data_IF_363210198778
#
_entry.id   IF_363210198778
#
_cell.length_a   1.000
_cell.length_b   1.000
_cell.length_c   1.000
_cell.angle_alpha   90.00
_cell.angle_beta   90.00
_cell.angle_gamma   90.00
#
_symmetry.space_group_name_H-M   'P 1'
#
loop_
_entity.id
_entity.type
_entity.pdbx_description
1 polymer ?
#
# COMPACT_ATOMS: atom_id res chain seq x y z
N UNK A 1 -15.68 45.38 -6.35
CA UNK A 1 -16.01 43.57 -6.82
C UNK A 1 -15.23 42.33 -6.43
N UNK A 2 -15.41 41.57 -6.16
CA UNK A 2 -14.74 40.90 -5.29
C UNK A 2 -14.43 40.04 -6.42
N UNK A 3 -12.95 39.64 -6.07
CA UNK A 3 -12.34 38.80 -6.92
C UNK A 3 -12.40 37.16 -7.08
N UNK A 4 -13.46 37.04 -7.37
CA UNK A 4 -13.14 35.28 -7.33
C UNK A 4 -12.16 34.33 -7.91
N UNK A 5 -11.58 33.80 -7.03
CA UNK A 5 -9.60 33.52 -6.94
C UNK A 5 -10.34 31.75 -7.31
N UNK A 6 -10.01 31.19 -8.30
CA UNK A 6 -10.37 30.10 -8.94
C UNK A 6 -9.32 29.48 -7.92
N UNK A 7 -9.67 28.28 -7.04
CA UNK A 7 -9.01 27.74 -6.03
C UNK A 7 -8.62 26.46 -7.02
N UNK A 8 -7.54 26.26 -8.18
CA UNK A 8 -6.98 25.52 -8.95
C UNK A 8 -7.72 24.00 -8.32
N UNK A 9 -7.38 22.92 -9.18
CA UNK A 9 -7.70 21.75 -8.58
C UNK A 9 -6.24 21.11 -8.16
N UNK A 10 -7.38 21.28 -6.49
CA UNK A 10 -6.05 20.36 -5.79
C UNK A 10 -5.63 18.83 -5.90
N UNK A 11 -5.08 18.69 -6.83
CA UNK A 11 -4.96 17.37 -7.54
C UNK A 11 -3.29 17.14 -6.49
N UNK A 12 -4.24 16.39 -5.29
CA UNK A 12 -2.70 15.76 -4.51
C UNK A 12 -2.04 14.62 -5.16
N UNK A 13 -0.83 14.62 -5.04
CA UNK A 13 -0.04 13.56 -5.79
C UNK A 13 -0.44 12.53 -5.00
N UNK A 14 -0.60 11.30 -5.50
CA UNK A 14 -1.06 9.90 -5.00
C UNK A 14 0.00 9.51 -4.12
N UNK A 15 0.05 9.41 -2.58
CA UNK A 15 1.21 9.37 -1.93
C UNK A 15 1.09 7.69 -1.52
N UNK A 16 1.38 7.11 -2.49
CA UNK A 16 1.48 5.67 -2.03
C UNK A 16 1.88 5.23 -0.93
N UNK A 17 1.20 4.51 -0.31
CA UNK A 17 1.62 4.34 1.11
C UNK A 17 2.89 3.68 1.64
N UNK A 18 4.20 4.25 1.39
CA UNK A 18 5.62 3.72 1.56
C UNK A 18 5.75 3.10 2.70
N UNK A 19 4.89 2.82 3.94
CA UNK A 19 4.78 2.01 4.98
C UNK A 19 4.25 1.02 5.38
N UNK A 20 3.78 0.11 4.01
CA UNK A 20 3.50 -1.68 3.76
C UNK A 20 4.38 -2.09 4.05
N UNK A 21 5.63 -1.29 2.94
CA UNK A 21 7.05 -2.12 2.56
C UNK A 21 7.67 -3.20 4.13
N UNK A 22 7.24 -3.04 5.17
CA UNK A 22 6.91 -3.68 6.61
C UNK A 22 5.91 -3.96 7.27
N UNK A 23 5.49 -5.62 7.23
CA UNK A 23 4.55 -6.02 7.51
C UNK A 23 5.01 -6.45 9.09
N UNK A 24 3.98 -5.46 9.88
CA UNK A 24 4.13 -6.08 11.95
C UNK A 24 3.88 -7.42 12.09
N UNK A 25 2.74 -8.49 10.74
CA UNK A 25 3.61 -9.84 11.29
C UNK A 25 4.51 -10.32 11.03
N UNK A 26 5.11 -9.57 9.73
CA UNK A 26 6.69 -10.04 9.41
C UNK A 26 7.48 -10.22 10.32
N UNK A 27 7.44 -8.91 10.90
CA UNK A 27 8.39 -8.31 11.93
C UNK A 27 8.40 -9.23 13.37
N UNK A 28 7.47 -9.32 13.88
CA UNK A 28 6.94 -10.43 15.02
C UNK A 28 7.10 -11.44 14.61
N UNK A 29 7.21 -12.35 13.30
CA UNK A 29 7.51 -13.53 12.98
C UNK A 29 8.93 -13.81 13.27
N UNK A 30 9.74 -12.65 12.09
CA UNK A 30 11.63 -12.45 12.36
C UNK A 30 11.50 -12.54 14.01
N UNK A 31 11.27 -11.62 15.17
CA UNK A 31 11.49 -11.60 16.34
C UNK A 31 11.44 -12.74 17.06
N UNK A 32 10.50 -13.12 16.77
CA UNK A 32 9.81 -14.82 17.27
C UNK A 32 10.71 -15.58 17.05
N UNK A 33 11.11 -16.22 16.03
CA UNK A 33 12.14 -16.75 15.48
C UNK A 33 13.73 -16.56 16.00
N UNK A 34 13.74 -15.15 16.28
CA UNK A 34 15.17 -15.08 16.59
C UNK A 34 15.62 -15.39 18.09
N UNK A 35 14.47 -14.87 18.84
CA UNK A 35 13.92 -15.05 19.96
C UNK A 35 14.24 -17.06 20.45
N UNK A 36 13.29 -17.53 20.04
CA UNK A 36 13.85 -19.03 19.51
C UNK A 36 14.59 -19.51 19.42
N UNK A 37 15.20 -19.13 18.33
CA UNK A 37 16.81 -19.37 17.57
C UNK A 37 17.91 -19.13 18.91
N UNK A 38 18.10 -17.66 19.63
CA UNK A 38 18.38 -17.63 20.80
C UNK A 38 18.80 -18.58 21.81
N UNK A 39 17.37 -18.98 22.26
CA UNK A 39 17.44 -20.11 23.02
C UNK A 39 17.41 -21.39 22.87
N UNK A 40 17.45 -21.95 21.62
CA UNK A 40 17.78 -22.88 21.26
C UNK A 40 19.17 -23.04 21.27
N UNK A 41 19.75 -21.65 20.58
CA UNK A 41 21.35 -21.67 20.86
C UNK A 41 22.23 -21.84 21.76
N UNK A 42 21.56 -21.09 22.74
CA UNK A 42 21.84 -21.46 24.28
C UNK A 42 21.75 -22.39 24.89
N UNK A 43 20.83 -23.40 24.40
CA UNK A 43 20.45 -25.05 24.92
C UNK A 43 21.97 -26.05 24.18
N UNK A 44 21.93 -25.46 23.28
CA UNK A 44 22.87 -26.67 22.38
C UNK A 44 23.93 -26.60 22.17
N UNK A 45 24.56 -25.25 23.14
CA UNK A 45 25.88 -24.25 22.62
C UNK A 45 26.39 -24.35 21.32
N UNK A 46 25.53 -24.62 20.27
CA UNK A 46 25.85 -24.93 18.67
C UNK A 46 25.57 -23.37 17.93
N UNK A 47 26.28 -23.02 17.11
CA UNK A 47 25.73 -21.88 16.54
C UNK A 47 25.02 -22.05 14.86
N UNK A 48 25.26 -23.25 14.83
CA UNK A 48 24.34 -23.71 13.51
C UNK A 48 22.77 -23.42 13.89
N UNK A 49 22.08 -23.69 15.12
CA UNK A 49 20.02 -23.33 14.92
C UNK A 49 20.42 -22.07 15.16
N UNK A 50 20.76 -21.25 15.44
CA UNK A 50 20.66 -19.32 14.93
C UNK A 50 20.68 -19.01 13.85
N UNK A 51 21.63 -19.62 12.86
CA UNK A 51 22.02 -19.40 11.42
C UNK A 51 20.54 -19.75 10.80
N UNK A 52 20.32 -20.68 10.80
CA UNK A 52 19.17 -21.27 9.82
C UNK A 52 17.92 -20.81 10.30
N UNK A 53 17.85 -20.64 11.94
CA UNK A 53 16.31 -19.66 11.89
C UNK A 53 16.09 -17.91 11.68
N UNK A 54 17.43 -17.74 12.13
CA UNK A 54 17.39 -16.88 11.56
C UNK A 54 17.13 -16.18 10.10
N UNK A 55 17.89 -17.03 9.24
CA UNK A 55 17.79 -17.43 7.84
C UNK A 55 15.52 -17.10 7.61
N UNK A 56 15.25 -18.78 7.81
CA UNK A 56 13.81 -18.26 8.18
C UNK A 56 12.90 -17.45 8.61
N UNK A 57 13.63 -16.82 9.47
CA UNK A 57 12.71 -15.55 10.27
C UNK A 57 13.28 -14.22 9.34
N UNK A 58 14.18 -14.05 8.46
CA UNK A 58 14.23 -13.44 7.36
C UNK A 58 13.46 -13.73 6.29
N UNK A 59 13.38 -14.85 5.97
CA UNK A 59 12.40 -15.70 4.09
C UNK A 59 10.86 -14.93 4.79
N UNK A 60 10.26 -15.52 5.93
CA UNK A 60 9.17 -15.05 6.30
C UNK A 60 8.91 -13.49 6.90
N UNK A 61 9.72 -12.67 7.13
CA UNK A 61 9.40 -11.48 7.64
C UNK A 61 8.68 -10.79 5.61
N UNK A 62 10.07 -11.30 4.74
CA UNK A 62 10.24 -10.46 3.44
C UNK A 62 8.56 -11.57 2.58
N UNK A 63 8.29 -12.81 3.05
CA UNK A 63 7.10 -13.44 2.20
C UNK A 63 5.85 -12.89 3.32
N UNK A 64 5.99 -12.79 4.26
CA UNK A 64 4.30 -12.36 4.91
C UNK A 64 3.75 -10.61 4.13
N UNK A 65 2.94 -10.29 3.91
CA UNK A 65 2.32 -9.12 3.69
C UNK A 65 1.02 -8.79 3.83
N UNK A 66 0.52 -7.93 4.45
CA UNK A 66 -1.12 -7.79 4.83
C UNK A 66 -1.45 -6.24 4.10
N UNK A 67 -2.43 -6.61 3.48
CA UNK A 67 -3.16 -5.22 2.70
C UNK A 67 -4.49 -5.10 3.79
N UNK A 68 -4.56 -3.50 3.50
CA UNK A 68 -5.77 -3.32 4.27
C UNK A 68 -6.91 -3.81 3.02
N UNK A 69 -7.98 -3.12 4.24
CA UNK A 69 -9.61 -3.83 3.85
C UNK A 69 -9.50 -2.94 2.19
N UNK A 70 -9.48 -2.05 2.39
CA UNK A 70 -9.59 -0.81 1.40
C UNK A 70 -8.56 -0.59 0.18
N UNK A 71 -7.96 -1.87 0.60
CA UNK A 71 -6.49 -1.54 -0.64
C UNK A 71 -6.50 -2.55 -1.86
N UNK A 72 -6.57 -2.77 -2.57
CA UNK A 72 -6.01 -3.82 -3.91
C UNK A 72 -4.94 -3.41 -4.11
N UNK A 73 -4.09 -4.96 -4.34
CA UNK A 73 -2.38 -5.02 -5.12
C UNK A 73 -2.70 -5.83 -6.24
N UNK A 74 -1.69 -5.30 -7.29
CA UNK A 74 -1.57 -6.23 -8.37
C UNK A 74 -0.25 -6.35 -8.06
N UNK A 75 -0.17 -7.80 -8.48
CA UNK A 75 0.86 -8.86 -7.92
C UNK A 75 1.39 -9.35 -9.11
N UNK A 76 2.59 -8.43 -9.75
CA UNK A 76 3.90 -9.00 -11.04
C UNK A 76 4.18 -9.97 -10.20
N UNK A 77 4.50 -11.27 -11.60
CA UNK A 77 5.47 -12.10 -11.17
C UNK A 77 6.68 -11.93 -12.56
N UNK A 78 7.98 -11.70 -12.45
CA UNK A 78 8.90 -11.48 -13.25
C UNK A 78 8.33 -10.23 -14.51
N UNK A 79 7.89 -9.26 -13.99
CA UNK A 79 7.15 -8.59 -15.05
C UNK A 79 5.52 -8.96 -15.69
N UNK A 80 5.09 -10.28 -15.50
CA UNK A 80 4.27 -10.48 -15.55
C UNK A 80 2.80 -10.30 -14.47
N UNK A 81 1.97 -9.88 -15.35
CA UNK A 81 0.49 -9.73 -13.80
C UNK A 81 0.09 -11.41 -13.50
N UNK A 82 0.12 -11.43 -12.62
CA UNK A 82 -0.01 -12.82 -12.01
C UNK A 82 -1.69 -12.78 -11.34
N UNK A 83 -2.40 -11.46 -10.95
CA UNK A 83 -3.54 -10.99 -10.06
C UNK A 83 -3.96 -9.78 -9.45
N UNK A 84 -5.02 -9.58 -9.08
CA UNK A 84 -5.37 -8.87 -7.53
C UNK A 84 -5.34 -9.54 -6.76
N UNK A 85 -4.36 -9.39 -5.58
CA UNK A 85 -5.04 -9.85 -4.56
C UNK A 85 -5.45 -9.06 -3.47
N UNK A 86 -7.01 -9.51 -2.96
CA UNK A 86 -7.71 -9.11 -2.16
C UNK A 86 -7.32 -8.62 -0.86
N UNK A 87 -7.98 -7.88 0.10
CA UNK A 87 -7.35 -7.48 1.48
C UNK A 87 -7.15 -8.63 2.62
N UNK A 88 -6.81 -8.80 3.01
CA UNK A 88 -6.10 -9.90 4.18
C UNK A 88 -4.53 -9.97 3.77
N UNK A 89 -3.95 -10.90 4.72
CA UNK A 89 -2.48 -11.31 5.04
C UNK A 89 -2.61 -12.76 3.48
N UNK A 90 -1.19 -12.07 2.81
CA UNK A 90 -0.86 -13.08 1.83
C UNK A 90 0.35 -13.18 1.71
N UNK A 91 0.96 -14.45 1.62
CA UNK A 91 2.56 -14.75 1.17
C UNK A 91 2.40 -14.34 -0.16
N UNK A 92 3.84 -14.05 -0.44
CA UNK A 92 4.29 -13.54 -1.41
C UNK A 92 5.78 -14.60 -1.55
N UNK A 93 6.40 -14.65 -2.45
CA UNK A 93 7.74 -14.86 -2.84
C UNK A 93 8.78 -13.81 -3.32
N UNK A 94 9.35 -12.90 -2.00
CA UNK A 94 9.64 -12.08 -2.38
C UNK A 94 11.34 -11.67 -3.56
N UNK A 95 11.40 -13.36 -3.49
CA UNK A 95 12.82 -12.72 -5.15
C UNK A 95 11.58 -12.85 -6.39
N UNK A 96 10.69 -13.21 -6.61
CA UNK A 96 9.94 -13.71 -7.84
C UNK A 96 8.59 -12.70 -7.88
N UNK A 97 8.01 -12.59 -7.01
CA UNK A 97 7.07 -11.41 -6.88
C UNK A 97 7.31 -10.15 -6.57
N UNK A 98 6.64 -9.36 -7.40
CA UNK A 98 7.16 -7.74 -7.26
C UNK A 98 5.32 -7.23 -6.85
N UNK A 99 5.53 -6.29 -5.77
CA UNK A 99 4.17 -5.84 -5.99
C UNK A 99 4.24 -4.43 -6.37
N UNK A 100 2.87 -3.86 -7.12
CA UNK A 100 2.69 -2.47 -7.10
C UNK A 100 2.08 -2.06 -6.33
N UNK A 101 1.75 -0.53 -6.61
CA UNK A 101 1.71 0.35 -5.36
C UNK A 101 0.34 -0.22 -4.86
N UNK A 102 -0.05 -0.16 -3.81
CA UNK A 102 -1.67 -0.46 -3.37
C UNK A 102 -2.18 0.33 -3.38
N UNK A 103 -3.16 0.05 -4.12
CA UNK A 103 -4.30 0.87 -4.36
C UNK A 103 -5.74 1.07 -3.53
N UNK A 104 -5.84 2.33 -2.97
CA UNK A 104 -7.12 2.68 -2.54
C UNK A 104 -8.30 2.49 -3.41
N UNK A 105 -9.49 1.71 -3.12
CA UNK A 105 -10.32 1.19 -3.36
C UNK A 105 -11.57 2.54 -3.26
N UNK A 106 -11.19 3.38 -1.85
CA UNK A 106 -11.93 3.87 -1.67
C UNK A 106 -12.84 5.31 -3.19
N UNK A 107 -13.67 5.67 -2.87
CA UNK A 107 -14.20 6.62 -3.90
C UNK A 107 -14.10 7.72 -3.39
N UNK A 108 -13.27 8.47 -4.39
CA UNK A 108 -12.57 10.12 -4.21
C UNK A 108 -13.67 11.08 -4.71
N UNK A 109 -14.57 11.87 -4.16
CA UNK A 109 -15.44 12.69 -4.94
C UNK A 109 -14.72 14.18 -4.93
N UNK A 110 -14.29 14.13 -6.08
CA UNK A 110 -13.66 15.66 -6.78
C UNK A 110 -14.48 16.86 -7.04
N UNK A 111 -14.76 17.90 -6.46
CA UNK A 111 -15.40 19.01 -6.60
C UNK A 111 -15.39 19.96 -8.29
N UNK A 112 -15.62 19.38 -8.74
CA UNK A 112 -15.60 20.86 -9.90
C UNK A 112 -16.82 21.80 -9.56
N UNK A 113 -15.99 23.18 -9.41
CA UNK A 113 -16.64 24.18 -9.27
C UNK A 113 -16.19 24.88 -11.16
N UNK A 114 -17.60 24.72 -11.89
CA UNK A 114 -17.76 25.71 -12.92
C UNK A 114 -17.47 27.36 -12.76
N UNK A 115 -16.39 28.03 -13.62
CA UNK A 115 -16.73 29.13 -13.58
C UNK A 115 -17.78 29.57 -14.48
N UNK A 116 -18.70 30.91 -13.29
CA UNK A 116 -19.69 31.29 -14.50
C UNK A 116 -20.01 31.79 -15.95
N UNK A 117 -20.59 30.86 -16.43
CA UNK A 117 -20.88 30.82 -18.45
C UNK A 117 -21.77 31.80 -18.11
N UNK A 118 -21.70 32.06 -19.75
CA UNK A 118 -22.88 32.79 -20.11
C UNK A 118 -23.85 32.23 -21.37
N UNK A 119 -24.74 31.99 -20.74
CA UNK A 119 -25.64 31.83 -21.70
C UNK A 119 -25.84 32.72 -23.59
N UNK A 120 -26.60 31.82 -24.30
CA UNK A 120 -26.43 32.42 -25.45
C UNK A 120 -27.60 34.21 -25.13
N UNK A 121 -28.25 33.84 -24.84
CA UNK A 121 -29.62 34.84 -23.82
C UNK A 121 -28.84 36.21 -22.99
N UNK A 122 -27.42 36.07 -22.42
CA UNK A 122 -26.92 36.54 -21.52
C UNK A 122 -27.24 36.32 -20.13
N UNK A 123 -27.52 34.79 -19.99
CA UNK A 123 -28.19 34.73 -18.84
C UNK A 123 -27.07 34.00 -17.65
N UNK A 124 -25.97 34.85 -16.57
CA UNK A 124 -25.13 33.85 -15.85
C UNK A 124 -26.11 32.52 -15.11
N UNK A 125 -25.16 31.50 -15.11
CA UNK A 125 -25.83 29.93 -14.58
C UNK A 125 -24.42 29.58 -14.42
N UNK A 126 -24.72 29.23 -12.96
CA UNK A 126 -23.61 28.55 -11.88
C UNK A 126 -24.13 26.98 -12.56
N UNK A 127 -22.95 26.33 -12.25
CA UNK A 127 -22.49 24.92 -12.75
C UNK A 127 -21.92 24.19 -11.20
N UNK A 128 -22.48 23.71 -10.52
CA UNK A 128 -21.87 22.76 -9.50
C UNK A 128 -21.78 21.38 -10.20
N UNK A 129 -20.77 20.73 -10.22
CA UNK A 129 -20.80 19.44 -11.09
C UNK A 129 -19.69 18.84 -9.30
N UNK A 130 -20.42 17.39 -9.74
CA UNK A 130 -19.78 16.40 -8.65
C UNK A 130 -19.29 15.18 -9.29
N UNK A 131 -18.22 14.79 -9.63
CA UNK A 131 -17.42 13.39 -10.02
C UNK A 131 -17.34 12.36 -9.50
#
# INVERSE_FOLDING_TARGET
MPSVTGQAPVDRPVTGNRSQVVSEIGLTALILCLVLGGVVTALLRTPWPMLAMGLAGLYLLFSIKVARQWEKVAVLRLGKYHGLRGPGVFSIVPVVDTLSNFIDQRIRVTDVKAESTLTRDAVPVFVDAIV
#
